data_IF_828498912143
#
_entry.id   IF_828498912143
#
_cell.length_a   1.000
_cell.length_b   1.000
_cell.length_c   1.000
_cell.angle_alpha   90.00
_cell.angle_beta   90.00
_cell.angle_gamma   90.00
#
_symmetry.space_group_name_H-M   'P 1'
#
loop_
_entity.id
_entity.type
_entity.pdbx_description
1 polymer ?
#
# COMPACT_ATOMS: atom_id res chain seq x y z
N UNK A 1 -12.42 7.80 23.49
CA UNK A 1 -13.41 6.83 22.58
C UNK A 1 -13.58 7.05 21.54
N UNK A 2 -13.20 6.53 20.50
CA UNK A 2 -13.25 6.89 19.16
C UNK A 2 -13.83 6.16 18.12
N UNK A 3 -15.13 6.18 17.28
CA UNK A 3 -16.42 5.53 16.97
C UNK A 3 -15.78 5.38 15.58
N UNK A 4 -16.08 3.63 14.91
CA UNK A 4 -15.33 3.61 13.88
C UNK A 4 -17.14 4.59 12.74
N UNK A 5 -16.65 4.90 11.87
CA UNK A 5 -17.42 5.20 10.80
C UNK A 5 -18.16 4.14 9.80
N UNK A 6 -17.08 3.04 9.47
CA UNK A 6 -18.12 2.38 8.77
C UNK A 6 -17.39 1.03 8.73
N UNK A 7 -17.91 -0.28 8.39
CA UNK A 7 -17.71 -1.21 9.01
C UNK A 7 -16.50 -1.78 8.63
N UNK A 8 -15.63 -2.08 9.12
CA UNK A 8 -14.15 -3.09 9.29
C UNK A 8 -13.96 -4.34 10.06
N UNK A 9 -12.89 -4.93 9.65
CA UNK A 9 -12.48 -6.14 10.06
C UNK A 9 -10.26 -5.94 10.65
N UNK A 10 -11.14 -6.25 11.55
CA UNK A 10 -9.45 -6.10 12.03
C UNK A 10 -8.82 -7.15 12.62
N UNK A 11 -7.51 -7.58 12.86
CA UNK A 11 -6.93 -8.34 13.19
C UNK A 11 -6.26 -8.41 14.70
N UNK A 12 -6.40 -8.94 15.56
CA UNK A 12 -6.65 -9.09 16.96
C UNK A 12 -5.13 -9.44 17.45
N UNK A 13 -4.24 -9.78 18.79
CA UNK A 13 -2.55 -9.61 18.76
C UNK A 13 -2.61 -11.18 18.34
N UNK A 14 -3.69 -12.04 19.17
CA UNK A 14 -3.49 -13.52 18.64
C UNK A 14 -3.92 -13.39 17.19
N UNK A 15 -4.07 -12.94 16.01
CA UNK A 15 -3.87 -13.21 14.57
C UNK A 15 -5.77 -13.36 13.92
N UNK A 16 -6.33 -13.08 15.24
CA UNK A 16 -7.89 -13.68 14.65
C UNK A 16 -8.32 -12.14 13.99
N UNK A 17 -9.01 -12.72 13.14
CA UNK A 17 -9.90 -11.73 12.74
C UNK A 17 -11.15 -11.42 13.08
N UNK A 18 -11.36 -10.00 13.58
CA UNK A 18 -12.26 -8.94 14.76
C UNK A 18 -13.47 -8.12 13.86
N UNK A 19 -14.37 -8.26 13.49
CA UNK A 19 -15.57 -7.26 12.51
C UNK A 19 -15.55 -6.38 13.89
N UNK A 20 -15.64 -5.37 13.54
CA UNK A 20 -15.74 -3.81 14.00
C UNK A 20 -17.26 -3.47 13.10
N UNK A 21 -18.27 -2.79 13.98
CA UNK A 21 -19.35 -2.48 13.19
C UNK A 21 -19.21 -0.52 13.39
N UNK A 22 -19.65 -0.66 12.26
CA UNK A 22 -20.13 1.06 12.45
C UNK A 22 -20.90 1.39 13.40
N UNK A 23 -20.27 2.72 14.20
CA UNK A 23 -20.67 3.14 15.44
C UNK A 23 -20.05 2.75 16.77
N UNK A 24 -19.80 1.41 16.51
CA UNK A 24 -18.79 0.64 17.55
C UNK A 24 -17.64 1.60 18.26
N UNK A 25 -17.03 1.30 19.42
CA UNK A 25 -15.95 1.67 19.85
C UNK A 25 -14.58 1.19 19.46
N UNK A 26 -13.51 2.37 19.16
CA UNK A 26 -12.72 1.40 18.40
C UNK A 26 -11.52 1.43 19.43
N UNK A 27 -11.51 -0.11 19.94
CA UNK A 27 -10.30 -0.39 20.78
C UNK A 27 -8.90 0.41 20.79
N UNK A 28 -8.24 0.37 21.50
CA UNK A 28 -6.81 1.23 21.43
C UNK A 28 -5.91 0.52 20.73
N UNK A 29 -6.10 -0.82 20.24
CA UNK A 29 -5.25 -1.86 19.77
C UNK A 29 -5.43 -1.62 18.35
N UNK A 30 -6.78 -1.70 17.94
CA UNK A 30 -7.14 -1.87 16.56
C UNK A 30 -7.42 -0.40 16.12
N UNK A 31 -7.23 0.67 16.74
CA UNK A 31 -6.47 1.94 16.27
C UNK A 31 -6.04 2.39 15.92
N UNK A 32 -4.61 1.50 15.54
CA UNK A 32 -3.65 1.33 14.79
C UNK A 32 -4.13 0.94 13.56
N UNK A 33 -4.63 0.10 13.23
CA UNK A 33 -4.63 -0.85 12.11
C UNK A 33 -6.31 -0.02 11.10
N UNK A 34 -7.16 0.72 12.18
CA UNK A 34 -8.29 1.45 11.50
C UNK A 34 -7.43 2.83 11.10
N UNK A 35 -7.35 3.21 10.02
CA UNK A 35 -7.05 4.51 9.62
C UNK A 35 -7.78 5.51 10.55
N UNK A 36 -7.30 7.02 10.35
CA UNK A 36 -7.95 8.07 11.25
C UNK A 36 -9.29 8.55 9.79
N UNK A 37 -8.96 7.97 8.23
CA UNK A 37 -10.43 8.13 7.51
C UNK A 37 -11.61 7.28 7.93
N UNK A 38 -11.28 6.04 8.73
CA UNK A 38 -12.56 5.34 9.33
C UNK A 38 -13.21 5.72 10.92
N UNK A 39 -12.43 7.07 11.38
CA UNK A 39 -13.30 7.34 12.68
C UNK A 39 -14.09 8.49 12.40
N UNK A 40 -14.95 8.61 13.26
CA UNK A 40 -15.93 9.47 13.22
C UNK A 40 -15.31 10.78 13.20
N UNK A 41 -14.83 10.91 13.87
CA UNK A 41 -14.18 12.19 14.31
C UNK A 41 -12.67 12.80 13.66
N UNK A 42 -13.60 13.02 12.55
CA UNK A 42 -12.70 13.52 11.10
C UNK A 42 -12.40 15.18 11.65
N UNK A 43 -12.01 15.59 12.62
CA UNK A 43 -11.65 16.84 12.59
C UNK A 43 -10.20 17.17 12.79
N UNK A 44 -10.14 17.25 11.47
CA UNK A 44 -8.86 18.55 11.00
C UNK A 44 -8.33 19.37 12.05
N UNK A 45 -6.72 19.01 12.04
CA UNK A 45 -6.21 20.29 11.81
C UNK A 45 -5.61 20.80 10.34
N UNK A 46 -6.43 21.27 9.45
CA UNK A 46 -6.40 22.06 8.57
C UNK A 46 -5.41 22.87 9.12
N UNK A 47 -4.10 22.65 8.73
CA UNK A 47 -2.77 24.00 8.38
C UNK A 47 -3.70 24.25 6.72
N UNK A 48 -4.34 25.17 6.98
CA UNK A 48 -4.80 25.67 5.99
C UNK A 48 -3.74 26.25 4.71
N UNK A 49 -3.26 25.90 4.09
CA UNK A 49 -3.16 26.49 2.75
C UNK A 49 -2.56 27.92 2.22
N UNK A 50 -0.90 27.84 1.98
CA UNK A 50 -0.52 28.88 1.27
C UNK A 50 -0.66 28.53 -0.33
N UNK A 51 -1.10 29.56 -0.72
CA UNK A 51 -0.88 28.83 -2.55
C UNK A 51 0.02 29.20 -3.39
N UNK A 52 0.90 29.09 -4.48
CA UNK A 52 1.52 29.28 -5.69
C UNK A 52 2.84 29.12 -5.66
N UNK A 53 3.67 28.49 -6.68
CA UNK A 53 5.12 28.61 -7.08
C UNK A 53 5.75 28.33 -6.08
N UNK A 54 6.69 27.11 -6.52
CA UNK A 54 8.09 26.45 -7.57
C UNK A 54 7.83 25.32 -8.19
N UNK A 55 8.25 25.06 -8.82
CA UNK A 55 9.67 23.92 -9.51
C UNK A 55 11.00 23.57 -8.78
N UNK A 56 11.26 22.47 -8.74
CA UNK A 56 12.05 21.76 -8.43
C UNK A 56 11.78 20.38 -7.57
N UNK A 57 11.59 19.41 -7.91
CA UNK A 57 12.89 18.53 -8.21
C UNK A 57 13.36 17.56 -6.76
N UNK A 58 13.17 16.14 -7.02
CA UNK A 58 14.33 15.32 -6.55
C UNK A 58 13.60 14.83 -4.86
N UNK A 59 13.08 13.63 -4.72
CA UNK A 59 14.08 12.22 -3.67
C UNK A 59 12.94 12.03 -2.50
N UNK A 60 13.07 11.35 -1.77
CA UNK A 60 13.40 9.64 -2.21
C UNK A 60 13.05 9.04 -0.44
N UNK A 61 13.10 7.90 -0.69
CA UNK A 61 12.99 6.67 0.38
C UNK A 61 11.68 6.93 1.43
N UNK A 62 10.79 6.45 1.33
CA UNK A 62 11.09 4.43 1.37
C UNK A 62 10.61 3.73 2.40
N UNK A 63 9.45 3.32 2.29
CA UNK A 63 8.88 2.13 3.47
C UNK A 63 8.58 0.80 3.19
N UNK A 64 9.64 -0.26 3.67
CA UNK A 64 9.73 -1.80 3.36
C UNK A 64 8.18 -1.96 4.51
N UNK A 65 7.40 -3.02 3.72
CA UNK A 65 6.78 -3.84 3.84
C UNK A 65 5.29 -4.11 3.78
N UNK A 66 5.58 -4.75 2.41
CA UNK A 66 4.86 -5.43 1.61
C UNK A 66 5.04 -6.95 1.29
N UNK A 67 5.66 -7.86 2.02
CA UNK A 67 5.83 -9.33 2.20
C UNK A 67 4.60 -10.18 2.43
N UNK A 68 4.38 -10.51 1.40
CA UNK A 68 2.37 -11.66 1.68
C UNK A 68 2.33 -11.73 0.68
N UNK A 69 2.08 -11.72 -0.66
CA UNK A 69 1.29 -12.04 -1.86
C UNK A 69 2.05 -11.98 -3.08
N UNK A 70 2.30 -13.06 -4.22
CA UNK A 70 2.34 -13.30 -5.44
C UNK A 70 1.63 -12.68 -6.37
N UNK A 71 1.21 -11.27 -6.00
CA UNK A 71 0.00 -10.70 -6.70
C UNK A 71 0.84 -10.20 -7.87
N UNK A 72 0.96 -10.12 -9.20
CA UNK A 72 1.86 -9.99 -10.02
C UNK A 72 1.98 -8.27 -10.08
N UNK A 73 2.70 -7.64 -10.27
CA UNK A 73 2.89 -6.08 -10.03
C UNK A 73 2.00 -5.17 -11.21
N UNK A 74 1.12 -4.07 -11.19
CA UNK A 74 0.24 -3.61 -12.20
C UNK A 74 0.91 -3.36 -12.91
N UNK A 75 0.31 -3.73 -14.33
CA UNK A 75 0.69 -3.66 -16.26
C UNK A 75 0.68 -2.03 -16.47
N UNK A 76 0.23 -1.53 -15.56
CA UNK A 76 0.26 -0.06 -16.02
C UNK A 76 -0.20 0.97 -14.71
N UNK A 77 0.23 2.31 -14.58
CA UNK A 77 0.32 3.09 -13.62
C UNK A 77 0.98 3.51 -12.99
N UNK A 78 0.99 4.51 -11.84
CA UNK A 78 2.00 4.64 -10.66
C UNK A 78 2.17 3.60 -9.80
N UNK A 79 3.15 2.88 -10.05
CA UNK A 79 3.57 1.14 -9.55
C UNK A 79 3.51 0.33 -10.63
N UNK A 80 3.57 0.54 -11.74
CA UNK A 80 3.93 -0.29 -12.71
C UNK A 80 5.77 0.09 -13.46
N UNK A 81 6.44 0.07 -12.14
CA UNK A 81 8.02 -0.05 -12.42
C UNK A 81 8.78 -0.90 -12.69
N UNK A 82 9.96 -0.93 -13.83
CA UNK A 82 10.51 -1.80 -14.28
C UNK A 82 11.50 -2.40 -12.55
N UNK A 83 11.81 -1.75 -11.28
CA UNK A 83 12.19 -2.23 -10.46
C UNK A 83 11.03 -3.55 -9.75
N UNK A 84 9.89 -2.83 -9.62
CA UNK A 84 8.83 -3.73 -9.02
C UNK A 84 8.66 -4.68 -9.75
N UNK A 85 8.74 -5.02 -11.04
CA UNK A 85 8.73 -6.34 -12.02
C UNK A 85 9.74 -7.02 -12.23
N UNK A 86 11.55 -6.29 -11.67
CA UNK A 86 12.24 -7.01 -11.52
C UNK A 86 12.10 -7.87 -10.13
N UNK A 87 11.70 -7.58 -8.93
CA UNK A 87 11.75 -7.90 -7.55
C UNK A 87 11.01 -9.22 -7.93
N UNK A 88 9.42 -8.59 -8.84
CA UNK A 88 8.63 -10.10 -8.65
C UNK A 88 9.37 -11.12 -9.55
N UNK A 89 10.12 -10.83 -10.65
CA UNK A 89 11.02 -12.24 -11.16
C UNK A 89 11.62 -12.46 -10.68
N UNK A 90 12.52 -11.80 -10.12
CA UNK A 90 13.73 -12.36 -8.93
C UNK A 90 12.76 -13.20 -7.66
N UNK A 91 11.78 -12.60 -7.57
CA UNK A 91 10.94 -13.36 -6.64
C UNK A 91 10.44 -14.77 -6.97
N UNK A 92 10.20 -15.38 -8.38
CA UNK A 92 9.52 -16.49 -8.93
C UNK A 92 11.13 -17.00 -9.87
N UNK A 93 12.27 -16.53 -9.10
CA UNK A 93 13.32 -17.26 -9.36
C UNK A 93 13.68 -17.29 -11.31
N UNK A 94 13.46 -15.94 -11.40
CA UNK A 94 13.55 -15.60 -13.27
C UNK A 94 14.16 -14.67 -13.10
N UNK A 95 15.23 -14.70 -14.23
CA UNK A 95 16.78 -14.54 -14.27
C UNK A 95 16.19 -12.84 -15.72
N UNK A 96 16.35 -11.80 -15.15
CA UNK A 96 15.76 -10.56 -15.49
C UNK A 96 17.29 -9.91 -16.17
N UNK A 97 17.39 -9.92 -17.40
CA UNK A 97 18.59 -8.82 -17.99
C UNK A 97 18.70 -8.06 -17.93
N UNK A 98 19.72 -7.28 -16.82
CA UNK A 98 20.15 -5.64 -16.75
C UNK A 98 19.82 -4.70 -18.00
N UNK A 99 18.85 -4.05 -17.79
CA UNK A 99 18.44 -3.13 -19.16
C UNK A 99 16.91 -3.53 -19.27
N UNK A 100 16.88 -4.74 -19.17
CA UNK A 100 15.39 -5.00 -19.59
C UNK A 100 14.53 -4.03 -19.35
N UNK A 101 13.52 -3.78 -20.37
CA UNK A 101 12.40 -2.93 -20.35
C UNK A 101 11.22 -3.50 -19.57
N UNK A 102 10.38 -2.69 -18.85
CA UNK A 102 9.06 -3.18 -18.16
C UNK A 102 8.20 -4.50 -18.73
N UNK A 103 7.95 -3.91 -19.67
CA UNK A 103 7.66 -4.80 -20.58
C UNK A 103 8.14 -6.15 -21.16
N UNK A 104 9.42 -6.32 -21.62
CA UNK A 104 10.46 -7.21 -21.22
C UNK A 104 10.09 -8.53 -20.27
N UNK A 105 10.62 -7.69 -18.75
CA UNK A 105 10.42 -8.22 -17.95
C UNK A 105 8.90 -8.79 -17.91
N UNK A 106 7.90 -8.53 -18.16
CA UNK A 106 6.40 -8.71 -18.06
C UNK A 106 5.98 -9.84 -18.61
N UNK A 107 6.91 -9.76 -19.94
CA UNK A 107 6.51 -10.99 -20.73
C UNK A 107 7.55 -12.04 -20.72
N UNK A 108 8.72 -11.81 -20.10
CA UNK A 108 9.64 -12.69 -19.16
C UNK A 108 8.87 -13.60 -18.21
N UNK A 109 8.07 -13.25 -17.28
CA UNK A 109 7.52 -13.59 -16.66
C UNK A 109 6.29 -14.35 -16.71
N UNK A 110 5.22 -13.72 -17.86
CA UNK A 110 4.01 -14.30 -18.75
C UNK A 110 4.25 -15.76 -19.41
N UNK A 111 5.53 -15.84 -20.01
CA UNK A 111 6.16 -17.05 -20.97
C UNK A 111 6.75 -18.21 -20.32
N UNK A 112 6.50 -18.59 -18.71
CA UNK A 112 6.45 -19.42 -18.12
C UNK A 112 5.48 -20.49 -18.51
N UNK A 113 5.96 -21.69 -18.78
CA UNK A 113 5.32 -23.05 -18.64
C UNK A 113 4.58 -23.29 -17.72
#
# INVERSE_FOLDING_TARGET
>A
MVKLKENTVVVDESGAAKPLMAGEDVPRWAAKQVGEHLLEDGKAARSSRASRSSSGSSGTAGSPDGAGGSEEPPRGGEGATEEAWRAYAEGLDIEVPDGASRDEIIALVDARP
#
